data_IF_802526134546
#
_entry.id   IF_802526134546
#
_cell.length_a   1.000
_cell.length_b   1.000
_cell.length_c   1.000
_cell.angle_alpha   90.00
_cell.angle_beta   90.00
_cell.angle_gamma   90.00
#
_symmetry.space_group_name_H-M   'P 1'
#
loop_
_entity.id
_entity.type
_entity.pdbx_description
1 polymer ?
#
# COMPACT_ATOMS: atom_id res chain seq x y z
N UNK A 1 41.69 -30.80 -16.11
CA UNK A 1 40.54 -31.20 -15.44
C UNK A 1 39.43 -30.28 -16.05
N UNK A 2 38.59 -30.74 -15.46
CA UNK A 2 37.23 -29.02 -16.68
C UNK A 2 37.31 -28.04 -15.46
N UNK A 3 36.89 -27.04 -15.54
CA UNK A 3 36.82 -26.17 -14.96
C UNK A 3 35.62 -26.34 -14.41
N UNK A 4 34.95 -25.87 -12.98
CA UNK A 4 33.91 -25.80 -12.37
C UNK A 4 33.19 -24.87 -13.17
N UNK A 5 31.57 -25.88 -13.99
CA UNK A 5 30.35 -24.53 -14.34
C UNK A 5 30.11 -23.73 -13.30
N UNK A 6 30.39 -22.32 -13.79
CA UNK A 6 30.37 -21.92 -13.09
C UNK A 6 28.54 -21.68 -12.89
N UNK A 7 27.68 -22.14 -12.06
CA UNK A 7 26.14 -21.71 -12.32
C UNK A 7 25.47 -21.03 -13.01
N UNK A 8 24.75 -20.98 -13.86
CA UNK A 8 24.00 -20.14 -14.37
C UNK A 8 23.32 -18.85 -13.37
N UNK A 9 23.78 -17.54 -14.05
CA UNK A 9 23.61 -16.89 -13.22
C UNK A 9 22.01 -16.57 -12.53
N UNK A 10 21.94 -16.88 -11.37
CA UNK A 10 21.23 -16.31 -10.52
C UNK A 10 20.75 -15.11 -11.41
N UNK A 11 19.70 -14.85 -11.95
CA UNK A 11 19.32 -13.07 -11.66
C UNK A 11 18.81 -13.05 -10.77
N UNK A 12 19.75 -12.63 -9.53
CA UNK A 12 19.48 -12.01 -8.67
C UNK A 12 18.42 -10.55 -8.37
N UNK A 13 17.48 -10.73 -8.31
CA UNK A 13 16.39 -9.41 -8.72
C UNK A 13 16.57 -8.29 -6.99
N UNK A 14 16.91 -7.07 -6.88
CA UNK A 14 16.90 -6.63 -6.43
C UNK A 14 15.77 -5.18 -6.50
N UNK A 15 15.15 -5.24 -5.56
CA UNK A 15 13.93 -4.34 -5.63
C UNK A 15 13.77 -3.08 -4.74
N UNK A 16 14.00 -2.63 -4.29
CA UNK A 16 13.36 -1.26 -3.42
C UNK A 16 11.98 -0.66 -3.96
N UNK A 17 11.01 -0.56 -2.85
CA UNK A 17 9.56 -0.26 -3.27
C UNK A 17 9.12 0.73 -2.11
N UNK A 18 8.67 1.74 -2.56
CA UNK A 18 8.05 2.86 -1.62
C UNK A 18 6.70 2.66 -2.12
N UNK A 19 5.95 2.88 -0.61
CA UNK A 19 4.40 3.60 -0.62
C UNK A 19 3.90 4.61 0.29
N UNK A 20 3.49 5.37 0.25
CA UNK A 20 2.69 6.47 0.18
C UNK A 20 1.47 6.51 0.40
N UNK A 21 1.06 6.59 1.75
CA UNK A 21 -0.70 5.88 1.70
C UNK A 21 -0.93 7.32 2.69
N UNK A 22 -2.46 7.66 2.20
CA UNK A 22 -3.25 8.40 3.06
C UNK A 22 -4.33 7.85 3.18
N UNK A 23 -4.53 7.65 4.78
CA UNK A 23 -5.88 6.90 5.70
C UNK A 23 -6.56 8.09 5.75
N UNK A 24 -7.74 8.49 5.25
CA UNK A 24 -8.81 9.40 5.24
C UNK A 24 -9.79 8.50 6.41
N UNK A 25 -9.74 8.97 7.68
CA UNK A 25 -10.74 8.75 8.51
C UNK A 25 -12.14 9.81 8.83
N UNK A 26 -13.17 9.38 8.38
CA UNK A 26 -14.57 10.06 8.21
C UNK A 26 -14.02 11.49 7.37
N UNK A 27 -13.79 11.06 5.98
CA UNK A 27 -13.49 12.14 5.18
C UNK A 27 -12.22 12.93 5.07
N UNK A 28 -12.09 14.45 5.51
CA UNK A 28 -10.77 14.82 5.40
C UNK A 28 -10.97 14.80 7.03
N UNK A 29 -11.37 14.62 8.26
CA UNK A 29 -11.68 15.12 9.23
C UNK A 29 -10.34 14.94 10.30
N UNK A 30 -9.98 13.68 10.00
CA UNK A 30 -8.81 13.46 10.46
C UNK A 30 -8.11 12.37 9.30
N UNK A 31 -6.90 12.87 9.08
CA UNK A 31 -5.72 12.40 7.72
C UNK A 31 -4.72 11.60 8.48
N UNK A 32 -4.23 10.12 8.35
CA UNK A 32 -2.98 9.90 8.99
C UNK A 32 -2.39 9.55 7.16
N UNK A 33 -1.07 10.03 6.87
CA UNK A 33 -0.16 9.49 6.02
C UNK A 33 0.85 8.48 7.18
N UNK A 34 1.66 7.36 5.94
CA UNK A 34 1.84 6.44 5.95
C UNK A 34 3.09 6.57 4.94
N UNK A 35 4.23 6.56 5.18
CA UNK A 35 5.44 6.20 4.20
C UNK A 35 5.95 5.03 4.82
N UNK A 36 6.17 4.16 3.98
CA UNK A 36 6.80 2.94 3.62
C UNK A 36 8.32 2.70 2.79
N UNK A 37 8.94 1.85 3.56
CA UNK A 37 10.22 1.44 2.40
C UNK A 37 10.31 -0.28 2.34
N UNK A 38 10.21 -0.60 0.99
CA UNK A 38 10.40 -2.02 1.17
C UNK A 38 12.09 -2.39 0.35
N UNK A 39 12.87 -3.09 0.85
CA UNK A 39 13.69 -3.68 0.48
C UNK A 39 13.24 -5.27 0.13
N UNK A 40 13.59 -5.44 -1.58
CA UNK A 40 12.39 -7.17 -1.83
C UNK A 40 11.44 -6.84 -1.34
N UNK A 41 11.09 -7.52 -0.29
CA UNK A 41 9.70 -8.48 0.05
C UNK A 41 9.62 -7.78 1.95
N UNK A 42 10.66 -7.46 2.43
CA UNK A 42 10.75 -6.96 3.30
C UNK A 42 10.42 -5.32 3.90
N UNK A 43 9.55 -5.22 4.70
CA UNK A 43 9.83 -3.26 5.25
C UNK A 43 10.63 -2.95 5.76
N UNK A 44 11.82 -2.37 5.88
CA UNK A 44 12.52 -1.98 6.48
C UNK A 44 12.79 -0.47 7.31
N UNK A 45 11.89 0.19 6.84
CA UNK A 45 11.21 1.17 7.34
C UNK A 45 10.19 2.25 7.24
N UNK A 46 9.44 2.60 8.17
CA UNK A 46 8.44 3.56 7.61
C UNK A 46 8.40 4.86 8.24
N UNK A 47 7.70 6.04 7.99
CA UNK A 47 7.40 7.22 8.83
C UNK A 47 5.54 7.35 8.91
N UNK A 48 5.31 7.37 10.52
CA UNK A 48 3.92 7.50 10.46
C UNK A 48 3.62 8.79 10.99
N UNK A 49 2.80 9.76 10.16
CA UNK A 49 2.05 11.15 10.83
C UNK A 49 1.59 11.54 12.49
N UNK A 50 1.53 9.94 12.98
CA UNK A 50 0.78 10.08 14.23
C UNK A 50 1.91 9.78 15.61
N UNK A 51 3.37 9.51 14.77
CA UNK A 51 4.33 8.97 15.61
C UNK A 51 5.44 10.42 15.02
N UNK A 52 5.32 11.04 13.97
CA UNK A 52 6.00 12.28 13.72
C UNK A 52 7.53 12.22 13.35
N UNK A 53 8.26 11.12 13.10
CA UNK A 53 9.51 10.83 12.60
C UNK A 53 9.42 9.01 12.10
N UNK A 54 10.85 8.77 10.85
CA UNK A 54 11.25 7.89 11.00
C UNK A 54 11.35 7.15 11.99
N UNK A 55 11.00 5.36 11.56
CA UNK A 55 10.95 4.17 12.65
C UNK A 55 11.72 2.86 11.56
N UNK A 56 12.89 1.98 11.96
CA UNK A 56 13.36 0.97 11.45
C UNK A 56 12.98 -0.04 11.99
N UNK A 57 12.79 -0.74 11.21
CA UNK A 57 11.67 -1.76 11.24
C UNK A 57 12.67 -2.92 11.26
N UNK A 58 13.73 -2.39 10.78
CA UNK A 58 15.14 -3.98 10.72
C UNK A 58 16.07 -3.38 10.67
N UNK A 59 17.29 -4.30 11.51
CA UNK A 59 18.51 -3.37 12.03
C UNK A 59 19.48 -2.54 10.71
N UNK A 60 18.71 -2.60 9.70
CA UNK A 60 19.43 -1.51 8.33
C UNK A 60 18.66 -0.25 8.67
N UNK A 61 17.32 -0.69 8.96
CA UNK A 61 16.45 0.79 8.84
C UNK A 61 16.85 1.51 9.99
N UNK A 62 17.20 1.15 11.00
CA UNK A 62 17.65 1.49 12.05
C UNK A 62 18.97 2.48 11.95
N UNK A 63 19.48 2.41 11.31
CA UNK A 63 20.78 3.08 10.66
C UNK A 63 20.43 3.91 10.21
N UNK A 64 19.36 4.19 8.45
CA UNK A 64 18.98 4.40 7.82
C UNK A 64 18.07 5.89 8.86
N UNK A 65 17.50 5.45 9.22
CA UNK A 65 16.38 6.53 9.94
C UNK A 65 16.98 7.51 11.18
N UNK A 66 18.44 6.88 11.56
CA UNK A 66 18.78 7.68 12.06
C UNK A 66 19.90 8.84 11.74
N UNK A 67 19.69 8.74 10.29
CA UNK A 67 20.65 9.91 9.52
C UNK A 67 19.07 10.64 9.19
N UNK A 68 18.18 10.35 8.60
CA UNK A 68 16.87 10.98 8.48
C UNK A 68 15.95 11.32 9.46
N UNK A 69 16.07 11.06 10.60
CA UNK A 69 15.85 11.87 11.74
C UNK A 69 16.65 13.07 11.93
N UNK A 70 17.72 12.62 12.09
CA UNK A 70 18.85 14.25 12.17
C UNK A 70 18.05 15.10 11.27
N UNK A 71 17.79 15.17 10.18
CA UNK A 71 17.35 16.07 8.93
C UNK A 71 16.32 17.16 9.01
N UNK A 72 16.01 17.84 10.00
CA UNK A 72 14.83 18.74 10.21
C UNK A 72 13.74 18.75 8.83
N UNK A 73 14.13 19.42 7.96
CA UNK A 73 13.97 20.08 6.69
C UNK A 73 13.07 18.53 6.23
N UNK A 74 13.69 17.59 6.15
CA UNK A 74 13.11 16.35 5.65
C UNK A 74 12.27 15.63 6.49
N UNK A 75 12.17 15.72 7.59
CA UNK A 75 11.04 15.33 8.46
C UNK A 75 10.07 16.34 8.80
N UNK A 76 10.09 17.43 9.09
CA UNK A 76 8.84 18.86 8.92
C UNK A 76 8.27 18.43 7.45
N UNK A 77 9.08 18.38 6.26
CA UNK A 77 8.18 18.35 4.80
C UNK A 77 7.27 16.57 5.25
N UNK A 78 7.69 15.89 5.62
CA UNK A 78 7.21 14.20 6.40
C UNK A 78 5.40 14.15 6.84
N UNK A 79 5.83 15.11 7.92
CA UNK A 79 5.00 15.44 8.91
C UNK A 79 3.54 16.29 8.26
N UNK A 80 3.94 17.60 7.38
CA UNK A 80 2.94 18.07 6.97
C UNK A 80 2.75 17.19 5.70
N UNK A 81 2.96 15.99 4.99
CA UNK A 81 2.51 15.57 3.91
C UNK A 81 0.66 14.93 4.51
N UNK A 82 0.18 15.02 5.41
CA UNK A 82 -1.33 15.19 5.67
C UNK A 82 -1.82 16.58 5.06
N UNK A 83 -1.27 17.63 4.97
CA UNK A 83 -2.13 18.34 3.99
C UNK A 83 -1.68 18.51 2.82
N UNK A 84 -0.56 18.99 2.13
CA UNK A 84 0.20 19.22 1.19
C UNK A 84 -0.12 17.77 0.01
N UNK A 85 0.03 16.57 0.49
CA UNK A 85 -0.13 15.76 -0.31
C UNK A 85 -1.46 14.98 -0.01
N UNK A 86 -1.93 14.61 1.30
CA UNK A 86 -3.07 13.94 1.38
C UNK A 86 -4.11 14.65 1.05
N UNK A 87 -4.67 15.83 1.88
CA UNK A 87 -5.75 16.62 1.85
C UNK A 87 -5.84 16.77 -0.02
N UNK A 88 -4.59 17.86 -0.09
CA UNK A 88 -4.85 18.19 -1.42
C UNK A 88 -5.27 16.91 -2.58
N UNK A 89 -4.27 15.42 -2.19
CA UNK A 89 -4.73 14.89 -3.19
C UNK A 89 -6.88 14.23 -3.23
N UNK A 90 -7.06 14.29 -1.83
CA UNK A 90 -8.33 13.88 -1.78
C UNK A 90 -9.05 15.28 -2.78
N UNK A 91 -8.97 16.60 -2.65
CA UNK A 91 -10.20 17.80 -2.84
C UNK A 91 -10.11 17.25 -4.64
N UNK A 92 -8.16 16.78 -4.98
CA UNK A 92 -8.22 16.70 -6.55
C UNK A 92 -9.12 15.34 -7.18
N UNK A 93 -9.10 14.56 -6.27
CA UNK A 93 -9.60 13.51 -6.69
C UNK A 93 -10.94 12.84 -6.24
N UNK A 94 -11.76 13.47 -5.22
CA UNK A 94 -12.69 13.07 -4.68
C UNK A 94 -14.13 13.26 -5.38
N UNK A 95 -13.86 13.97 -6.99
CA UNK A 95 -15.13 13.57 -7.42
C UNK A 95 -15.46 11.96 -8.42
N UNK A 96 -14.10 11.81 -8.67
CA UNK A 96 -14.07 10.22 -9.60
C UNK A 96 -13.81 9.14 -8.76
N UNK A 97 -13.41 9.41 -7.47
CA UNK A 97 -12.99 8.42 -6.61
C UNK A 97 -14.07 8.04 -5.60
N UNK A 98 -14.12 9.04 -4.08
CA UNK A 98 -14.68 9.27 -3.14
C UNK A 98 -16.28 9.24 -3.65
N UNK A 99 -16.71 9.86 -4.32
CA UNK A 99 -18.06 10.40 -5.38
C UNK A 99 -18.52 9.65 -6.04
N UNK A 100 -17.64 8.18 -6.87
CA UNK A 100 -18.24 7.88 -7.62
C UNK A 100 -19.71 6.86 -7.41
N UNK A 101 -20.20 7.03 -8.00
CA UNK A 101 -21.63 5.88 -8.11
C UNK A 101 -21.88 5.52 -9.12
N UNK A 102 -21.81 3.70 -9.32
CA UNK A 102 -22.22 3.45 -10.67
C UNK A 102 -23.09 2.44 -9.79
N UNK A 103 -24.63 2.58 -11.28
CA UNK A 103 -25.70 1.58 -10.34
C UNK A 103 -25.02 0.01 -10.94
N UNK A 104 -25.48 -0.51 -9.68
CA UNK A 104 -25.21 -2.37 -10.02
C UNK A 104 -26.18 -2.77 -10.67
N UNK A 105 -25.40 -3.97 -11.83
CA UNK A 105 -26.39 -4.74 -12.68
C UNK A 105 -26.74 -5.99 -11.75
N UNK A 106 -28.01 -6.38 -11.92
CA UNK A 106 -28.01 -7.70 -11.11
C UNK A 106 -28.83 -8.40 -11.94
N UNK A 107 -28.86 -10.08 -11.96
CA UNK A 107 -29.17 -10.87 -12.85
C UNK A 107 -29.60 -12.27 -11.81
N UNK A 108 -30.57 -13.06 -12.46
CA UNK A 108 -30.86 -13.78 -11.59
C UNK A 108 -30.94 -15.18 -12.19
N UNK A 109 -30.28 -15.96 -12.25
CA UNK A 109 -30.51 -17.33 -12.75
C UNK A 109 -30.42 -18.99 -11.93
N UNK A 110 -31.09 -19.37 -12.67
CA UNK A 110 -31.10 -21.06 -12.22
C UNK A 110 -30.05 -21.89 -12.33
N UNK A 111 -28.94 -22.49 -11.54
CA UNK A 111 -28.43 -23.07 -11.57
C UNK A 111 -28.78 -24.61 -11.28
N UNK A 112 -28.75 -25.83 -12.11
CA UNK A 112 -28.86 -26.99 -12.08
C UNK A 112 -27.95 -27.26 -11.00
N UNK A 113 -28.46 -28.46 -10.28
CA UNK A 113 -27.85 -29.37 -9.59
C UNK A 113 -27.10 -30.21 -9.99
N UNK A 114 -26.07 -30.61 -10.48
CA UNK A 114 -25.32 -32.09 -11.14
C UNK A 114 -25.63 -33.47 -10.47
N UNK A 115 -25.56 -33.06 -9.10
CA UNK A 115 -25.39 -34.32 -8.38
C UNK A 115 -26.90 -34.33 -7.02
N UNK A 116 -27.61 -33.58 -7.15
CA UNK A 116 -28.84 -33.92 -6.35
C UNK A 116 -30.49 -33.62 -6.82
N UNK A 117 -31.37 -34.74 -6.53
CA UNK A 117 -32.76 -34.73 -7.00
C UNK A 117 -33.22 -33.82 -6.19
N UNK A 118 -33.09 -32.18 -6.02
CA UNK A 118 -33.92 -30.86 -5.39
C UNK A 118 -34.04 -29.60 -6.30
N UNK A 119 -34.31 -29.30 -6.06
CA UNK A 119 -34.64 -28.02 -6.43
C UNK A 119 -33.03 -26.92 -6.71
N UNK A 120 -33.23 -26.31 -7.61
CA UNK A 120 -32.09 -26.08 -8.57
C UNK A 120 -31.19 -24.91 -7.70
N UNK A 121 -30.10 -23.89 -7.35
CA UNK A 121 -29.82 -23.27 -6.93
C UNK A 121 -29.94 -22.00 -7.35
N UNK A 122 -30.15 -20.65 -6.85
CA UNK A 122 -30.38 -19.81 -7.67
C UNK A 122 -29.42 -18.91 -7.75
N UNK A 123 -28.58 -18.13 -8.52
CA UNK A 123 -27.35 -17.29 -8.86
C UNK A 123 -27.74 -15.69 -8.83
N UNK A 124 -27.54 -14.96 -8.16
CA UNK A 124 -27.73 -13.44 -7.99
C UNK A 124 -25.99 -13.01 -8.09
N UNK A 125 -26.30 -12.46 -9.76
CA UNK A 125 -24.68 -12.05 -10.13
C UNK A 125 -24.92 -10.02 -10.19
#
# INVERSE_FOLDING_TARGET
GAKPDLSPAHSEVLQLMGRSECHFINGTERVRYVGRLFYNREQFLHFDSDVGHFVGDTPYGEKVTTNWNNDLEYVESKRTAVDWFCRCSYESYSGFSVNRRVPPSVSISLVPSSSQPGPGRLLCS
#
